data_IF_188365499251
#
_entry.id   IF_188365499251
#
_cell.length_a   1.000
_cell.length_b   1.000
_cell.length_c   1.000
_cell.angle_alpha   90.00
_cell.angle_beta   90.00
_cell.angle_gamma   90.00
#
_symmetry.space_group_name_H-M   'P 1'
#
loop_
_entity.id
_entity.type
_entity.pdbx_description
1 polymer ?
#
# COMPACT_ATOMS: atom_id res chain seq x y z
N UNK A 1 -23.33 -2.00 -25.19
CA UNK A 1 -24.30 -0.85 -24.12
C UNK A 1 -22.94 -0.37 -23.07
N UNK A 2 -22.80 0.79 -24.07
CA UNK A 2 -21.72 2.20 -23.36
C UNK A 2 -21.47 1.98 -21.95
N UNK A 3 -20.69 2.25 -21.18
CA UNK A 3 -20.67 2.06 -19.66
C UNK A 3 -20.12 3.65 -19.36
N UNK A 4 -21.68 4.09 -18.69
CA UNK A 4 -21.43 5.04 -17.82
C UNK A 4 -20.78 5.21 -16.26
N UNK A 5 -20.19 6.14 -15.71
CA UNK A 5 -19.83 5.90 -14.36
C UNK A 5 -20.88 6.43 -13.90
N UNK A 6 -21.52 7.15 -14.02
CA UNK A 6 -22.50 7.44 -12.88
C UNK A 6 -23.35 6.45 -12.61
N UNK A 7 -23.72 5.16 -13.62
CA UNK A 7 -24.68 4.64 -13.51
C UNK A 7 -23.55 3.17 -12.94
N UNK A 8 -22.39 3.24 -12.32
CA UNK A 8 -21.52 2.23 -11.80
C UNK A 8 -21.96 1.41 -10.48
N UNK A 9 -22.59 0.60 -10.11
CA UNK A 9 -22.31 0.28 -8.32
C UNK A 9 -21.43 0.37 -8.13
N UNK A 10 -19.90 0.42 -8.24
CA UNK A 10 -19.12 0.65 -7.87
C UNK A 10 -18.92 1.72 -7.40
N UNK A 11 -18.47 2.83 -6.52
CA UNK A 11 -17.87 4.19 -6.01
C UNK A 11 -16.19 4.30 -6.95
N UNK A 12 -15.63 2.98 -6.95
CA UNK A 12 -14.22 2.71 -7.74
C UNK A 12 -14.37 3.33 -9.45
N UNK A 13 -15.24 2.78 -9.70
CA UNK A 13 -15.73 2.85 -11.25
C UNK A 13 -16.93 3.90 -11.74
N UNK A 14 -17.25 4.47 -10.16
CA UNK A 14 -18.31 5.73 -10.46
C UNK A 14 -17.40 6.91 -10.12
N UNK A 15 -18.09 7.04 -8.98
CA UNK A 15 -17.01 8.37 -8.40
C UNK A 15 -15.67 8.72 -8.05
N UNK A 16 -14.80 7.43 -7.99
CA UNK A 16 -13.57 7.74 -8.48
C UNK A 16 -12.96 7.16 -8.99
N UNK A 17 -13.73 7.00 -10.44
CA UNK A 17 -12.80 6.66 -11.42
C UNK A 17 -11.73 7.45 -12.08
N UNK A 18 -11.52 8.65 -12.41
CA UNK A 18 -10.98 9.19 -12.79
C UNK A 18 -9.60 9.35 -11.78
N UNK A 19 -9.78 8.98 -10.24
CA UNK A 19 -8.36 8.69 -9.12
C UNK A 19 -7.84 7.31 -9.35
N UNK A 20 -8.14 6.30 -10.03
CA UNK A 20 -8.26 5.18 -10.57
C UNK A 20 -7.31 4.89 -11.77
N UNK A 21 -7.60 5.83 -12.75
CA UNK A 21 -7.52 5.17 -14.09
C UNK A 21 -6.26 4.47 -14.39
N UNK A 22 -5.29 5.03 -13.57
CA UNK A 22 -4.08 4.18 -13.51
C UNK A 22 -3.53 2.60 -13.95
N UNK A 23 -4.70 2.32 -13.04
CA UNK A 23 -4.90 1.12 -12.48
C UNK A 23 -6.04 -0.04 -13.51
N UNK A 24 -6.27 0.39 -14.44
CA UNK A 24 -7.22 0.04 -15.46
C UNK A 24 -6.18 -1.33 -16.24
N UNK A 25 -5.21 -0.37 -16.56
CA UNK A 25 -4.06 -1.43 -17.63
C UNK A 25 -3.62 -2.43 -16.68
N UNK A 26 -4.07 -2.80 -15.44
CA UNK A 26 -3.78 -4.03 -15.02
C UNK A 26 -4.99 -4.76 -14.34
N UNK A 27 -5.63 -3.96 -13.52
CA UNK A 27 -7.25 -5.09 -13.36
C UNK A 27 -8.29 -4.92 -13.87
N UNK A 28 -8.44 -4.18 -15.11
CA UNK A 28 -9.59 -4.37 -15.81
C UNK A 28 -10.13 -5.58 -16.43
N UNK A 29 -11.13 -6.30 -17.30
CA UNK A 29 -11.04 -7.74 -18.07
C UNK A 29 -10.21 -7.28 -19.02
N UNK A 30 -10.47 -6.05 -19.47
CA UNK A 30 -9.29 -6.28 -20.72
C UNK A 30 -7.67 -6.20 -20.27
N UNK A 31 -7.61 -5.66 -19.22
CA UNK A 31 -6.50 -5.88 -19.03
C UNK A 31 -5.27 -7.70 -18.66
N UNK A 32 -6.53 -8.16 -17.95
CA UNK A 32 -6.55 -9.57 -17.75
C UNK A 32 -6.57 -10.84 -18.77
N UNK A 33 -6.98 -10.25 -19.76
CA UNK A 33 -7.23 -10.62 -21.20
C UNK A 33 -5.45 -10.53 -22.22
N UNK A 34 -5.18 -9.58 -21.70
CA UNK A 34 -4.23 -9.00 -22.08
C UNK A 34 -2.65 -9.81 -21.47
N UNK A 35 -2.49 -9.64 -20.25
CA UNK A 35 -1.90 -10.14 -19.43
C UNK A 35 -1.96 -11.89 -19.69
N UNK A 36 -3.03 -12.98 -19.54
CA UNK A 36 -2.86 -14.14 -20.17
C UNK A 36 -2.85 -14.43 -22.15
N UNK A 37 -2.80 -13.31 -22.97
CA UNK A 37 -2.36 -13.20 -24.01
C UNK A 37 -1.19 -13.52 -24.07
N UNK A 38 -0.42 -12.05 -23.09
CA UNK A 38 1.37 -12.16 -23.02
C UNK A 38 2.07 -13.99 -22.47
N UNK A 39 1.18 -13.96 -21.31
CA UNK A 39 1.91 -15.69 -20.87
C UNK A 39 1.55 -16.56 -21.73
N UNK A 40 0.89 -16.75 -22.43
CA UNK A 40 0.85 -17.64 -23.73
C UNK A 40 1.88 -17.35 -24.85
N UNK A 41 2.30 -16.38 -25.07
CA UNK A 41 2.84 -16.02 -26.15
C UNK A 41 4.79 -15.72 -26.30
N UNK A 42 4.28 -15.61 -25.04
CA UNK A 42 5.77 -15.79 -24.35
C UNK A 42 6.43 -17.16 -24.16
N UNK A 43 5.81 -18.09 -23.48
CA UNK A 43 5.53 -19.50 -23.32
C UNK A 43 6.11 -20.06 -24.30
N UNK A 44 4.97 -19.75 -25.59
CA UNK A 44 5.39 -20.20 -27.02
C UNK A 44 6.53 -20.06 -27.59
N UNK A 45 7.08 -18.97 -27.38
CA UNK A 45 8.66 -18.17 -27.85
C UNK A 45 9.37 -19.07 -26.93
N UNK A 46 9.52 -19.04 -25.47
CA UNK A 46 9.98 -20.49 -24.85
C UNK A 46 10.43 -21.65 -25.15
N UNK A 47 9.36 -22.08 -25.57
CA UNK A 47 8.82 -23.67 -26.20
C UNK A 47 9.97 -23.71 -27.54
N UNK A 48 9.86 -22.81 -28.41
CA UNK A 48 10.49 -22.43 -29.74
C UNK A 48 11.81 -22.74 -29.55
N UNK A 49 12.53 -21.95 -28.26
CA UNK A 49 14.20 -22.11 -27.75
C UNK A 49 14.69 -23.52 -27.52
N UNK A 50 13.66 -24.15 -26.98
CA UNK A 50 13.97 -25.16 -25.88
C UNK A 50 13.93 -26.63 -26.83
N UNK A 51 12.76 -26.73 -27.68
CA UNK A 51 12.18 -27.86 -28.23
C UNK A 51 12.27 -28.15 -29.34
N UNK A 52 13.36 -29.41 -29.74
CA UNK A 52 13.77 -29.56 -31.09
C UNK A 52 12.61 -29.70 -32.60
N UNK A 53 11.42 -30.03 -32.38
CA UNK A 53 10.60 -29.16 -33.16
C UNK A 53 10.04 -28.26 -33.65
N UNK A 54 10.55 -27.41 -32.21
CA UNK A 54 10.07 -25.70 -32.88
C UNK A 54 11.27 -24.80 -33.07
N UNK A 55 12.71 -25.45 -32.81
CA UNK A 55 13.63 -24.81 -32.97
C UNK A 55 13.92 -24.38 -34.15
N UNK A 56 14.32 -22.90 -34.21
CA UNK A 56 14.51 -22.34 -35.73
C UNK A 56 12.95 -21.81 -36.58
N UNK A 57 12.12 -22.21 -36.16
CA UNK A 57 10.44 -21.49 -36.20
C UNK A 57 10.36 -19.79 -36.52
N UNK A 58 11.16 -19.94 -35.29
CA UNK A 58 11.11 -18.01 -35.04
C UNK A 58 12.59 -17.23 -35.83
N UNK A 59 11.96 -17.00 -37.26
CA UNK A 59 12.61 -15.34 -36.99
C UNK A 59 12.54 -14.11 -36.23
N UNK A 60 13.37 -13.51 -36.63
CA UNK A 60 13.58 -11.94 -35.84
C UNK A 60 11.90 -11.26 -35.78
N UNK A 61 11.71 -11.12 -37.02
CA UNK A 61 10.42 -10.61 -37.85
C UNK A 61 8.98 -11.11 -37.01
N UNK A 62 9.06 -12.78 -37.03
CA UNK A 62 8.10 -13.15 -36.58
C UNK A 62 7.95 -13.48 -34.65
N UNK A 63 9.05 -13.53 -33.89
CA UNK A 63 8.79 -12.73 -32.53
C UNK A 63 8.75 -11.88 -32.57
N UNK A 64 8.78 -10.83 -33.00
CA UNK A 64 8.26 -9.17 -33.00
C UNK A 64 7.02 -8.81 -33.17
N UNK A 65 6.70 -9.68 -34.41
CA UNK A 65 4.85 -9.92 -34.37
C UNK A 65 4.04 -10.87 -33.42
N UNK A 66 4.94 -11.37 -32.57
CA UNK A 66 4.04 -12.61 -31.71
C UNK A 66 4.14 -11.19 -30.42
N UNK A 67 5.13 -10.32 -30.01
CA UNK A 67 5.00 -10.00 -29.11
C UNK A 67 4.30 -8.75 -29.33
N UNK A 68 3.55 -8.06 -30.45
CA UNK A 68 3.11 -6.99 -31.14
C UNK A 68 1.59 -7.64 -30.76
N UNK A 69 1.07 -9.33 -30.42
CA UNK A 69 -0.29 -9.71 -30.59
C UNK A 69 -0.71 -9.22 -28.96
N UNK A 70 0.27 -9.37 -28.17
CA UNK A 70 0.10 -8.57 -26.20
C UNK A 70 0.14 -7.03 -26.17
N UNK A 71 1.49 -6.51 -26.93
CA UNK A 71 1.60 -5.07 -27.18
C UNK A 71 0.55 -4.55 -27.35
N UNK A 72 0.40 -4.83 -28.50
CA UNK A 72 -0.92 -3.71 -29.25
C UNK A 72 -2.30 -4.26 -29.35
N UNK A 73 -2.59 -5.47 -28.12
CA UNK A 73 -4.31 -5.76 -27.96
C UNK A 73 -4.75 -4.83 -28.00
N UNK A 74 -5.83 -4.69 -28.80
CA UNK A 74 -7.04 -3.44 -28.88
C UNK A 74 -8.44 -4.47 -27.54
N UNK A 75 -9.26 -3.18 -27.78
CA UNK A 75 -10.28 -3.29 -26.97
C UNK A 75 -11.55 -4.57 -28.17
N UNK A 76 -11.29 -4.29 -29.57
CA UNK A 76 -11.94 -5.59 -30.20
C UNK A 76 -11.22 -6.32 -30.36
N UNK A 77 -10.09 -7.04 -29.85
CA UNK A 77 -9.28 -8.01 -29.59
C UNK A 77 -10.02 -8.65 -28.49
N UNK A 78 -9.97 -8.03 -28.06
CA UNK A 78 -10.48 -8.03 -25.92
C UNK A 78 -11.74 -8.90 -26.53
N UNK A 79 -12.60 -8.02 -27.07
CA UNK A 79 -14.01 -8.44 -27.22
C UNK A 79 -14.53 -9.62 -28.73
N UNK A 80 -13.65 -9.92 -29.66
CA UNK A 80 -13.61 -10.45 -30.13
C UNK A 80 -13.13 -12.07 -29.21
N UNK A 81 -11.76 -11.89 -28.02
CA UNK A 81 -12.12 -12.96 -26.89
C UNK A 81 -12.98 -13.34 -26.18
N UNK A 82 -14.10 -12.16 -25.72
CA UNK A 82 -15.25 -12.50 -24.78
C UNK A 82 -16.41 -12.95 -26.28
N UNK A 83 -16.42 -13.11 -27.73
CA UNK A 83 -17.12 -13.73 -28.26
C UNK A 83 -17.16 -15.00 -28.48
N UNK A 84 -15.61 -15.82 -28.18
CA UNK A 84 -15.32 -16.84 -28.25
C UNK A 84 -15.42 -17.62 -26.59
N UNK A 85 -15.50 -16.88 -25.82
CA UNK A 85 -15.96 -17.13 -24.27
C UNK A 85 -17.28 -17.46 -24.28
N UNK A 86 -17.72 -16.49 -25.12
CA UNK A 86 -19.61 -17.02 -24.97
C UNK A 86 -19.98 -18.11 -25.33
N UNK A 87 -19.13 -18.86 -26.54
CA UNK A 87 -19.44 -19.58 -27.28
C UNK A 87 -18.87 -21.08 -26.18
N UNK A 88 -17.86 -21.19 -25.67
CA UNK A 88 -16.88 -22.23 -25.31
C UNK A 88 -16.98 -22.09 -23.73
N UNK A 89 -18.04 -21.30 -22.96
CA UNK A 89 -18.05 -21.14 -21.52
C UNK A 89 -16.63 -21.36 -20.69
N UNK A 90 -15.34 -20.89 -21.47
CA UNK A 90 -14.08 -20.93 -21.06
C UNK A 90 -12.90 -19.92 -21.25
N UNK A 91 -12.94 -19.09 -20.36
CA UNK A 91 -12.07 -17.88 -20.58
C UNK A 91 -10.69 -18.31 -21.24
N UNK A 92 -10.06 -18.93 -20.40
CA UNK A 92 -8.91 -19.18 -20.54
C UNK A 92 -8.58 -19.98 -22.01
N UNK A 93 -9.79 -20.95 -22.57
CA UNK A 93 -9.56 -21.46 -23.95
C UNK A 93 -9.92 -20.75 -24.91
N UNK A 94 -10.55 -19.42 -24.65
CA UNK A 94 -11.25 -18.22 -25.65
C UNK A 94 -9.87 -17.70 -25.90
N UNK A 95 -8.61 -17.46 -24.76
CA UNK A 95 -7.49 -16.50 -25.07
C UNK A 95 -6.69 -17.60 -26.05
N UNK A 96 -6.68 -19.25 -25.95
CA UNK A 96 -5.78 -19.49 -26.75
C UNK A 96 -6.37 -20.26 -27.84
N UNK A 97 -7.97 -19.90 -28.30
CA UNK A 97 -7.93 -20.36 -29.64
C UNK A 97 -8.14 -18.62 -30.38
N UNK A 98 -8.14 -17.25 -29.98
CA UNK A 98 -8.10 -16.47 -30.35
C UNK A 98 -6.04 -16.34 -30.59
N UNK A 99 -5.49 -16.62 -29.78
CA UNK A 99 -4.01 -17.06 -30.54
C UNK A 99 -3.80 -17.20 -31.64
N UNK A 100 -4.81 -18.63 -31.73
CA UNK A 100 -4.31 -19.57 -32.82
C UNK A 100 -4.66 -18.98 -34.36
N UNK A 101 -5.96 -18.09 -33.58
CA UNK A 101 -6.17 -17.40 -35.12
C UNK A 101 -5.15 -16.55 -35.72
N UNK A 102 -4.49 -15.81 -34.63
CA UNK A 102 -3.55 -15.13 -34.97
C UNK A 102 -2.37 -15.40 -35.34
N UNK A 103 -2.25 -17.10 -35.16
CA UNK A 103 -0.62 -18.05 -35.37
C UNK A 103 -1.97 -18.33 -36.98
N UNK A 104 -2.49 -18.33 -37.29
CA UNK A 104 -2.75 -18.54 -39.08
C UNK A 104 -2.64 -17.07 -39.87
N UNK A 105 -2.64 -16.26 -39.66
CA UNK A 105 -2.54 -15.23 -39.59
C UNK A 105 -1.03 -14.53 -39.95
N UNK A 106 -0.51 -15.41 -38.69
CA UNK A 106 1.16 -15.18 -38.95
C UNK A 106 1.89 -16.53 -40.15
N UNK A 107 1.35 -17.02 -40.57
CA UNK A 107 1.75 -18.57 -41.10
C UNK A 107 2.97 -19.37 -40.17
N UNK A 108 1.88 -19.24 -38.83
CA UNK A 108 2.30 -20.72 -38.00
C UNK A 108 0.96 -21.31 -37.29
N UNK A 109 0.66 -21.80 -38.79
CA UNK A 109 -0.87 -22.65 -38.81
C UNK A 109 -0.32 -24.02 -38.03
N UNK A 110 0.70 -24.64 -38.82
CA UNK A 110 1.45 -26.05 -38.16
C UNK A 110 1.90 -25.97 -36.77
N UNK A 111 2.13 -25.00 -36.26
CA UNK A 111 2.64 -24.74 -34.58
C UNK A 111 2.17 -24.32 -34.24
N UNK A 112 0.19 -24.20 -33.93
CA UNK A 112 -0.60 -23.81 -33.31
C UNK A 112 -1.04 -24.42 -32.45
N UNK A 113 -0.79 -25.95 -32.70
CA UNK A 113 -1.07 -26.64 -31.45
C UNK A 113 0.08 -26.96 -29.78
N UNK A 114 1.00 -25.47 -30.22
CA UNK A 114 1.93 -25.64 -29.33
C UNK A 114 1.00 -24.59 -28.40
N UNK A 115 0.20 -24.16 -28.78
CA UNK A 115 -0.10 -22.69 -27.57
C UNK A 115 -1.05 -23.93 -26.94
N UNK A 116 -0.75 -23.15 -25.84
CA UNK A 116 -1.07 -24.02 -24.02
C UNK A 116 -0.38 -24.96 -24.41
N UNK A 117 0.82 -25.98 -24.46
CA UNK A 117 0.80 -27.17 -24.60
C UNK A 117 1.18 -27.91 -23.25
N UNK A 118 0.93 -28.62 -23.01
CA UNK A 118 0.80 -29.29 -21.60
C UNK A 118 0.08 -28.69 -20.88
N UNK A 119 -0.07 -27.43 -20.54
CA UNK A 119 -0.85 -26.29 -19.59
C UNK A 119 -1.66 -26.50 -19.24
N UNK A 120 -2.46 -26.19 -17.88
CA UNK A 120 -4.14 -26.04 -17.64
C UNK A 120 -4.13 -24.76 -17.21
N UNK A 121 -5.65 -24.06 -17.57
CA UNK A 121 -5.85 -22.68 -16.92
C UNK A 121 -5.15 -21.53 -16.00
N UNK A 122 -5.01 -22.82 -14.68
CA UNK A 122 -4.16 -22.14 -13.99
C UNK A 122 -2.47 -21.81 -13.67
N UNK A 123 -1.83 -21.96 -14.77
CA UNK A 123 -0.46 -22.06 -15.45
C UNK A 123 -0.60 -20.53 -15.72
N UNK A 124 -1.73 -20.04 -16.49
CA UNK A 124 -1.44 -18.95 -16.83
C UNK A 124 -2.48 -17.90 -16.13
N UNK A 125 -3.47 -18.44 -15.44
CA UNK A 125 -3.83 -17.33 -14.39
C UNK A 125 -3.48 -17.15 -12.90
N UNK A 126 -2.61 -18.33 -12.97
CA UNK A 126 -1.58 -18.04 -11.67
C UNK A 126 0.03 -17.43 -12.16
N UNK A 127 0.26 -16.82 -13.27
CA UNK A 127 1.56 -16.35 -13.64
C UNK A 127 0.91 -14.94 -14.44
N UNK A 128 -0.33 -14.89 -14.95
CA UNK A 128 -0.77 -13.49 -15.29
C UNK A 128 -1.36 -12.51 -14.00
N UNK A 129 -1.76 -13.21 -12.91
CA UNK A 129 -2.50 -12.38 -11.69
C UNK A 129 -1.21 -11.77 -10.93
N UNK A 130 0.35 -12.57 -10.92
CA UNK A 130 1.36 -11.98 -9.91
C UNK A 130 2.23 -10.88 -10.63
N UNK A 131 1.75 -11.57 -12.01
CA UNK A 131 2.19 -10.24 -12.92
C UNK A 131 1.87 -8.91 -12.76
N UNK A 132 0.30 -8.69 -13.29
CA UNK A 132 -0.28 -7.88 -12.98
C UNK A 132 -0.15 -7.11 -11.85
N UNK A 133 -0.50 -7.61 -10.88
CA UNK A 133 -0.22 -7.14 -9.11
C UNK A 133 0.89 -6.42 -9.31
N UNK A 134 2.25 -7.30 -9.17
CA UNK A 134 3.86 -6.61 -9.04
C UNK A 134 4.02 -5.25 -10.06
N UNK A 135 3.45 -5.47 -11.24
CA UNK A 135 3.50 -4.42 -12.33
C UNK A 135 2.52 -2.70 -11.93
N UNK A 136 1.55 -3.21 -11.15
CA UNK A 136 0.54 -2.03 -10.48
C UNK A 136 1.95 -1.88 -9.05
N UNK A 137 1.84 -2.64 -8.41
CA UNK A 137 2.65 -2.24 -6.86
C UNK A 137 3.63 -1.23 -7.74
N UNK A 138 4.49 -1.88 -8.31
CA UNK A 138 5.90 -1.07 -8.73
C UNK A 138 5.32 0.69 -9.56
N UNK A 139 4.73 0.70 -10.50
CA UNK A 139 4.41 1.34 -11.18
C UNK A 139 3.13 2.40 -10.91
N UNK A 140 2.16 2.22 -9.48
CA UNK A 140 1.17 2.81 -9.65
C UNK A 140 1.15 3.45 -8.07
N UNK A 141 1.09 2.15 -7.37
CA UNK A 141 1.11 2.31 -5.60
C UNK A 141 2.20 3.25 -5.23
N UNK A 142 3.56 1.83 -5.18
CA UNK A 142 5.09 2.56 -4.96
C UNK A 142 5.49 3.94 -5.56
N UNK A 143 5.37 4.70 -6.41
CA UNK A 143 5.19 5.95 -7.06
C UNK A 143 4.17 7.27 -5.86
N UNK A 144 2.95 6.70 -5.66
CA UNK A 144 2.03 7.35 -4.84
C UNK A 144 2.67 7.22 -3.61
N UNK A 145 2.79 6.07 -2.82
CA UNK A 145 3.18 5.88 -1.74
C UNK A 145 4.70 6.92 -1.77
N UNK A 146 5.84 6.59 -2.44
CA UNK A 146 6.82 7.79 -2.10
C UNK A 146 6.66 8.95 -1.78
N UNK A 147 5.37 9.42 -2.50
CA UNK A 147 5.53 10.73 -2.74
C UNK A 147 4.72 11.19 -1.69
N UNK A 148 3.74 10.16 -0.99
CA UNK A 148 3.32 10.64 0.29
C UNK A 148 4.67 10.64 1.83
N UNK A 149 5.64 10.08 1.42
CA UNK A 149 6.54 9.44 2.57
C UNK A 149 7.15 10.90 2.18
N UNK A 150 7.64 11.11 1.03
CA UNK A 150 8.44 12.67 0.75
C UNK A 150 7.90 13.84 1.23
N UNK A 151 6.34 13.85 1.32
CA UNK A 151 5.57 15.16 1.42
C UNK A 151 5.64 14.62 3.39
N UNK A 152 5.60 14.08 4.19
CA UNK A 152 5.86 13.67 5.11
C UNK A 152 7.52 13.82 5.91
N UNK A 153 8.52 13.19 5.18
CA UNK A 153 9.93 13.91 5.18
C UNK A 153 9.74 15.33 5.46
N UNK A 154 9.00 15.80 4.65
CA UNK A 154 9.37 17.37 3.83
C UNK A 154 9.21 18.60 5.52
N UNK A 155 7.56 17.59 5.63
CA UNK A 155 7.24 18.23 7.78
C UNK A 155 7.99 17.92 8.50
N UNK A 156 8.36 16.91 8.68
CA UNK A 156 9.13 16.44 9.50
C UNK A 156 10.03 17.26 9.75
N UNK A 157 11.18 17.75 8.62
CA UNK A 157 12.36 18.66 8.73
C UNK A 157 11.96 19.94 8.72
N UNK A 158 10.76 20.53 8.13
CA UNK A 158 10.03 21.70 8.24
C UNK A 158 9.92 22.08 9.39
N UNK A 159 9.33 21.23 10.65
CA UNK A 159 8.92 21.24 11.50
C UNK A 159 9.82 20.92 13.02
N UNK A 160 11.01 20.25 12.65
CA UNK A 160 11.78 19.73 13.49
C UNK A 160 12.25 20.51 14.88
N UNK A 161 12.18 22.04 14.86
CA UNK A 161 12.07 22.78 15.91
C UNK A 161 10.77 23.26 16.51
N UNK A 162 9.55 22.99 15.85
CA UNK A 162 8.69 23.25 16.85
C UNK A 162 8.20 22.23 17.82
N UNK A 163 8.11 23.07 19.27
CA UNK A 163 7.75 22.73 20.61
C UNK A 163 6.38 22.32 20.43
N UNK A 164 5.68 20.80 20.91
CA UNK A 164 4.36 20.89 20.70
C UNK A 164 3.85 20.14 22.37
N UNK A 165 3.12 20.46 22.89
CA UNK A 165 2.64 19.47 24.54
C UNK A 165 2.34 18.47 23.67
N UNK A 166 3.02 17.17 24.28
CA UNK A 166 2.11 15.82 24.21
C UNK A 166 0.88 15.25 24.81
N UNK A 167 0.25 14.61 24.38
CA UNK A 167 -0.58 13.99 25.65
C UNK A 167 -0.57 12.26 25.53
N UNK A 168 -0.80 11.80 26.73
CA UNK A 168 -1.15 10.57 27.00
C UNK A 168 -2.77 10.19 28.25
N UNK A 169 -3.14 9.36 27.30
CA UNK A 169 -4.62 9.34 27.92
C UNK A 169 -5.23 10.24 27.84
N UNK A 170 -5.17 11.28 26.29
CA UNK A 170 -5.80 12.24 26.24
C UNK A 170 -5.45 13.67 27.25
N UNK A 171 -4.17 13.63 28.31
CA UNK A 171 -4.07 14.16 29.37
C UNK A 171 -2.72 14.65 28.99
N UNK A 172 -2.18 16.39 29.10
CA UNK A 172 -0.88 16.72 29.18
C UNK A 172 0.26 16.46 29.24
N UNK A 173 0.89 15.62 28.86
CA UNK A 173 2.39 15.05 29.04
C UNK A 173 3.58 16.08 28.50
N UNK A 174 5.13 15.22 29.09
CA UNK A 174 6.07 15.94 28.37
C UNK A 174 6.19 16.25 26.87
N UNK A 175 6.71 17.40 26.90
CA UNK A 175 6.38 18.07 25.59
C UNK A 175 7.97 17.30 24.43
N UNK A 176 6.88 17.52 23.37
CA UNK A 176 7.76 16.96 22.10
C UNK A 176 7.86 17.69 20.79
N UNK A 177 8.47 17.36 19.96
CA UNK A 177 8.63 18.52 18.92
C UNK A 177 7.76 17.39 18.15
N UNK A 178 6.75 18.60 16.98
CA UNK A 178 5.87 18.41 15.87
C UNK A 178 7.20 17.61 14.86
N UNK A 179 8.06 18.21 14.47
CA UNK A 179 8.60 17.43 13.38
C UNK A 179 9.21 16.15 13.86
N UNK A 180 9.70 15.26 14.85
CA UNK A 180 9.81 14.19 15.52
C UNK A 180 8.19 13.20 15.45
N UNK A 181 7.48 13.87 15.96
CA UNK A 181 6.12 13.28 15.54
C UNK A 181 5.80 12.75 14.52
N UNK A 182 6.21 13.40 13.48
CA UNK A 182 5.40 13.20 11.64
C UNK A 182 7.02 12.19 11.27
N UNK A 183 7.76 11.96 12.27
CA UNK A 183 9.00 11.45 11.41
C UNK A 183 8.79 9.67 12.43
N UNK A 184 8.07 9.72 13.13
CA UNK A 184 7.34 8.57 13.82
C UNK A 184 6.99 7.79 12.63
N UNK A 185 5.85 8.58 11.47
CA UNK A 185 5.67 7.66 10.72
C UNK A 185 6.13 7.37 9.28
N UNK A 186 7.27 8.18 9.01
CA UNK A 186 7.66 8.34 8.01
C UNK A 186 8.79 6.87 8.24
N UNK A 187 9.53 6.91 9.58
CA UNK A 187 10.34 5.87 9.81
C UNK A 187 9.17 4.05 9.37
N UNK A 188 8.10 4.35 10.70
CA UNK A 188 6.86 3.29 10.31
C UNK A 188 6.92 2.87 8.95
N UNK A 189 6.72 3.89 7.68
CA UNK A 189 6.31 3.43 7.12
C UNK A 189 7.76 2.96 6.13
N UNK A 190 8.82 3.58 6.17
CA UNK A 190 9.79 3.14 5.50
C UNK A 190 10.33 1.70 5.88
N UNK A 191 10.03 1.18 6.50
CA UNK A 191 10.04 0.06 7.67
C UNK A 191 9.24 -0.88 7.07
N UNK A 192 7.78 -0.83 6.79
CA UNK A 192 7.23 -1.37 5.77
C UNK A 192 7.38 -1.45 4.46
N UNK A 193 7.77 -0.62 3.60
CA UNK A 193 8.41 -0.67 1.90
C UNK A 193 9.78 -1.28 2.23
N UNK A 194 10.77 -1.85 3.33
CA UNK A 194 11.57 -2.57 3.20
C UNK A 194 11.27 -3.78 3.44
N UNK A 195 9.81 -4.28 4.34
CA UNK A 195 9.55 -5.57 3.97
C UNK A 195 9.19 -5.57 2.13
N UNK A 196 8.42 -5.19 1.94
CA UNK A 196 7.55 -4.76 1.31
C UNK A 196 8.52 -5.47 -0.37
N UNK A 197 9.21 -4.43 -0.43
CA UNK A 197 10.18 -4.86 -1.27
C UNK A 197 11.04 -6.28 -1.00
N UNK A 198 11.16 -6.76 -0.03
CA UNK A 198 11.77 -7.79 0.09
C UNK A 198 11.00 -9.24 -0.54
N UNK A 199 9.57 -9.30 -0.29
CA UNK A 199 8.51 -10.24 -0.84
C UNK A 199 8.67 -10.61 -2.02
N UNK A 200 8.73 -12.22 -2.34
CA UNK A 200 8.43 -12.18 -3.80
C UNK A 200 7.64 -12.60 -4.15
N UNK A 201 7.42 -12.33 -5.60
CA UNK A 201 6.23 -12.58 -6.46
C UNK A 201 6.30 -13.87 -6.87
N UNK A 202 5.68 -14.39 -6.68
CA UNK A 202 5.58 -16.22 -7.27
C UNK A 202 4.28 -16.40 -7.82
N UNK A 203 4.67 -17.16 -9.00
CA UNK A 203 3.84 -17.95 -9.77
C UNK A 203 3.83 -20.06 -9.71
N UNK A 204 2.62 -19.91 -10.31
CA UNK A 204 2.40 -21.69 -9.79
C UNK A 204 2.50 -21.78 -11.96
N UNK A 205 3.34 -22.52 -12.13
CA UNK A 205 3.60 -23.51 -13.09
C UNK A 205 4.41 -25.00 -13.44
N UNK A 206 3.29 -25.71 -13.88
CA UNK A 206 3.83 -27.46 -13.40
C UNK A 206 2.71 -28.07 -14.37
N UNK A 207 1.09 -27.62 -15.23
CA UNK A 207 0.41 -28.37 -15.72
C UNK A 207 -0.67 -28.38 -14.68
N UNK A 208 -1.55 -29.38 -15.11
CA UNK A 208 -2.71 -29.91 -14.03
C UNK A 208 -2.77 -30.19 -12.55
N UNK A 209 -1.20 -30.93 -12.17
CA UNK A 209 -1.56 -31.11 -10.68
C UNK A 209 0.08 -30.67 -10.64
N UNK A 210 0.72 -29.73 -11.24
CA UNK A 210 1.94 -29.25 -10.61
C UNK A 210 3.28 -29.98 -10.84
N UNK A 211 2.51 -31.13 -11.35
CA UNK A 211 3.54 -32.26 -11.64
C UNK A 211 4.18 -32.31 -13.35
N UNK A 212 3.98 -31.64 -14.11
CA UNK A 212 4.00 -31.59 -15.71
C UNK A 212 3.73 -33.08 -16.04
N UNK A 213 2.57 -33.45 -15.63
CA UNK A 213 2.28 -34.60 -16.25
C UNK A 213 2.20 -34.94 -18.13
N UNK A 214 1.49 -33.78 -18.13
CA UNK A 214 1.49 -34.25 -19.75
C UNK A 214 2.84 -33.66 -20.45
N UNK A 215 3.70 -32.73 -19.89
CA UNK A 215 4.92 -32.48 -20.42
C UNK A 215 5.82 -33.43 -20.29
N UNK A 216 5.69 -34.34 -19.46
CA UNK A 216 6.56 -35.34 -19.57
C UNK A 216 6.26 -36.60 -20.11
N UNK A 217 5.41 -36.94 -20.67
CA UNK A 217 4.92 -37.67 -21.56
C UNK A 217 5.34 -37.53 -22.79
N UNK A 218 5.02 -36.17 -23.15
CA UNK A 218 5.52 -35.56 -24.56
C UNK A 218 6.69 -35.38 -24.75
N UNK A 219 7.60 -35.38 -24.18
CA UNK A 219 9.35 -35.13 -24.18
C UNK A 219 10.06 -35.82 -22.42
N UNK A 220 9.84 -36.80 -22.13
CA UNK A 220 10.50 -37.32 -20.92
C UNK A 220 11.72 -36.88 -20.85
N UNK A 221 12.81 -37.28 -21.79
CA UNK A 221 14.32 -36.42 -21.82
C UNK A 221 14.18 -35.20 -20.95
N UNK A 222 13.22 -34.07 -21.34
CA UNK A 222 13.11 -32.23 -21.35
C UNK A 222 13.16 -32.25 -19.46
N UNK A 223 14.00 -31.60 -19.50
CA UNK A 223 14.07 -30.81 -18.22
C UNK A 223 13.21 -29.40 -17.73
N UNK A 224 11.66 -30.38 -17.61
CA UNK A 224 10.06 -29.12 -17.48
C UNK A 224 10.67 -28.79 -15.91
N UNK A 225 11.38 -28.74 -14.64
CA UNK A 225 11.39 -28.21 -13.95
C UNK A 225 12.28 -26.93 -14.01
N UNK A 226 13.54 -26.75 -14.65
CA UNK A 226 14.53 -26.35 -15.14
C UNK A 226 13.89 -25.09 -16.08
N UNK A 227 13.06 -25.45 -16.94
CA UNK A 227 13.11 -25.06 -17.99
C UNK A 227 11.13 -24.05 -17.30
N UNK A 228 10.60 -24.38 -16.84
CA UNK A 228 9.60 -23.67 -15.76
C UNK A 228 10.02 -22.95 -14.79
N UNK A 229 11.22 -22.82 -14.09
CA UNK A 229 11.93 -22.16 -13.35
C UNK A 229 12.94 -20.61 -14.26
N UNK A 230 13.24 -21.28 -15.01
CA UNK A 230 13.92 -20.06 -16.19
C UNK A 230 13.04 -19.31 -16.79
N UNK A 231 11.61 -19.90 -16.97
CA UNK A 231 10.62 -19.33 -17.77
C UNK A 231 9.58 -18.49 -16.68
N UNK A 232 9.29 -18.68 -15.64
CA UNK A 232 8.99 -17.42 -15.07
C UNK A 232 9.63 -16.56 -14.32
N UNK A 233 11.31 -17.07 -14.20
CA UNK A 233 12.10 -16.26 -13.77
C UNK A 233 12.33 -15.16 -15.13
N UNK A 234 11.93 -15.43 -15.95
CA UNK A 234 12.36 -14.33 -16.94
C UNK A 234 11.06 -13.27 -17.32
N UNK A 235 10.25 -13.81 -16.59
CA UNK A 235 8.97 -12.83 -16.35
C UNK A 235 8.60 -11.64 -15.27
N UNK A 236 10.20 -12.18 -14.03
CA UNK A 236 10.24 -11.89 -13.10
C UNK A 236 9.89 -12.21 -11.92
N UNK A 237 9.25 -13.00 -11.68
CA UNK A 237 8.50 -14.01 -11.36
C UNK A 237 9.35 -15.01 -10.30
N UNK A 238 9.25 -15.93 -9.37
CA UNK A 238 9.55 -16.61 -9.03
C UNK A 238 8.66 -17.53 -9.30
N UNK A 239 9.45 -19.33 -9.46
CA UNK A 239 8.18 -20.31 -9.56
C UNK A 239 7.99 -21.18 -8.09
N UNK A 240 6.82 -21.01 -7.53
CA UNK A 240 6.86 -21.91 -6.16
C UNK A 240 6.71 -23.76 -6.81
N UNK A 241 8.27 -24.35 -6.19
CA UNK A 241 8.78 -25.56 -6.57
C UNK A 241 7.47 -26.63 -6.13
N UNK A 242 6.56 -26.86 -5.35
CA UNK A 242 5.56 -27.76 -5.21
C UNK A 242 4.13 -27.07 -4.82
N UNK A 243 2.92 -27.27 -6.04
CA UNK A 243 2.26 -26.29 -5.85
C UNK A 243 1.11 -28.02 -6.17
N UNK A 244 -0.33 -27.63 -6.22
CA UNK A 244 -0.98 -28.58 -6.79
C UNK A 244 -1.65 -27.93 -8.25
N UNK A 245 -2.59 -27.69 -8.59
CA UNK A 245 -3.26 -27.18 -9.91
C UNK A 245 -3.14 -25.73 -9.84
N UNK A 246 -2.90 -25.39 -8.37
CA UNK A 246 -3.18 -23.73 -8.30
C UNK A 246 -1.68 -23.62 -7.33
N UNK A 247 -1.31 -21.99 -7.35
CA UNK A 247 -0.89 -21.77 -6.50
C UNK A 247 -0.97 -21.39 -5.24
N UNK A 248 -0.08 -21.76 -4.49
CA UNK A 248 -0.50 -22.01 -3.12
C UNK A 248 -0.99 -20.76 -2.40
N UNK A 249 -0.79 -19.84 -2.97
CA UNK A 249 -1.09 -18.22 -2.47
C UNK A 249 -0.58 -17.52 -1.45
N UNK A 250 0.77 -18.29 -0.40
CA UNK A 250 1.27 -17.33 0.83
C UNK A 250 2.18 -16.74 0.54
N UNK A 251 2.33 -16.39 -0.52
CA UNK A 251 3.39 -15.00 -0.57
C UNK A 251 2.46 -13.68 -1.12
N UNK A 252 1.10 -14.20 -2.02
CA UNK A 252 0.52 -13.49 -1.92
C UNK A 252 -0.63 -12.81 -1.12
N UNK A 253 -0.95 -13.41 -0.01
CA UNK A 253 -1.32 -13.25 0.95
C UNK A 253 -0.60 -12.67 2.08
N UNK A 254 0.68 -12.91 2.21
CA UNK A 254 1.95 -11.61 2.38
C UNK A 254 2.03 -10.50 2.40
N UNK A 255 1.75 -10.47 1.07
CA UNK A 255 1.92 -9.23 0.24
C UNK A 255 0.51 -8.39 1.02
N UNK A 256 -0.62 -9.34 0.80
CA UNK A 256 -2.07 -8.49 1.46
C UNK A 256 -1.70 -7.85 2.84
N UNK A 257 -1.33 -8.55 3.59
CA UNK A 257 -0.86 -8.20 5.08
C UNK A 257 0.18 -6.96 5.32
N UNK A 258 1.37 -7.15 4.58
CA UNK A 258 1.99 -5.82 4.09
C UNK A 258 1.43 -4.40 4.16
N UNK A 259 0.42 -4.73 2.45
CA UNK A 259 -0.33 -3.53 2.63
C UNK A 259 -1.38 -3.23 3.63
N UNK A 260 -1.76 -4.07 4.05
CA UNK A 260 -2.80 -3.53 5.24
C UNK A 260 -2.31 -3.60 6.53
N UNK A 261 -0.76 -3.65 6.93
CA UNK A 261 -0.18 -2.98 7.82
C UNK A 261 0.39 -1.28 7.54
N UNK A 262 0.71 -1.30 5.91
CA UNK A 262 0.93 0.09 5.74
C UNK A 262 -0.29 0.84 5.88
N UNK A 263 -1.63 0.83 5.45
CA UNK A 263 -2.86 1.13 5.85
C UNK A 263 -3.27 1.83 6.70
N UNK A 264 -3.12 0.26 8.03
CA UNK A 264 -3.37 0.72 9.72
C UNK A 264 -1.90 1.84 9.95
N UNK A 265 -1.06 1.79 9.58
CA UNK A 265 0.05 3.14 9.97
C UNK A 265 -0.81 4.59 9.41
N UNK A 266 -1.49 4.59 7.90
CA UNK A 266 -2.19 5.97 7.40
C UNK A 266 -3.28 6.22 7.77
N UNK A 267 -4.14 5.14 8.42
CA UNK A 267 -5.11 5.26 9.41
C UNK A 267 -5.42 5.73 10.41
N UNK A 268 -3.87 5.56 11.65
CA UNK A 268 -3.24 6.77 12.65
C UNK A 268 -2.94 7.77 12.09
N UNK A 269 -2.17 7.83 10.95
CA UNK A 269 -1.80 9.04 10.91
C UNK A 269 -3.05 10.21 10.34
N UNK A 270 -4.40 9.75 9.53
CA UNK A 270 -5.16 10.45 9.22
C UNK A 270 -5.83 10.51 10.55
N UNK A 271 -6.11 9.97 11.36
CA UNK A 271 -6.44 10.28 13.29
C UNK A 271 -5.46 11.57 13.66
N UNK A 272 -4.41 11.17 14.05
CA UNK A 272 -3.91 11.88 14.51
C UNK A 272 -3.44 13.50 14.00
N UNK A 273 -3.83 13.96 12.65
CA UNK A 273 -3.89 15.05 11.59
C UNK A 273 -5.35 15.19 11.91
N UNK A 274 -6.40 14.30 12.07
CA UNK A 274 -7.78 15.24 12.14
C UNK A 274 -8.05 15.53 13.64
N UNK A 275 -6.92 15.05 14.94
CA UNK A 275 -7.25 15.57 16.11
C UNK A 275 -6.33 16.61 15.67
N UNK A 276 -4.89 16.92 15.60
CA UNK A 276 -4.27 17.82 15.30
C UNK A 276 -5.33 19.15 15.01
N UNK A 277 -6.22 19.22 13.98
CA UNK A 277 -6.91 20.59 13.08
C UNK A 277 -8.16 20.39 14.54
N UNK A 278 -8.90 19.21 15.57
CA UNK A 278 -9.61 19.77 16.32
C UNK A 278 -9.46 20.31 17.62
N UNK A 279 -7.74 20.46 17.27
CA UNK A 279 -7.27 20.98 18.79
C UNK A 279 -6.03 22.38 17.94
N UNK A 280 -6.58 22.90 16.66
CA UNK A 280 -6.33 24.16 16.08
C UNK A 280 -4.43 23.75 16.25
N UNK A 281 -4.45 23.08 16.27
CA UNK A 281 -2.97 22.98 15.86
C UNK A 281 -2.35 23.14 14.27
N UNK A 282 -3.53 22.88 13.18
CA UNK A 282 -3.54 23.35 12.01
C UNK A 282 -4.89 23.82 11.78
N UNK A 283 -4.64 24.71 10.82
CA UNK A 283 -5.85 25.21 10.12
C UNK A 283 -5.72 24.51 8.52
N UNK A 284 -6.62 24.98 8.26
CA UNK A 284 -7.31 24.21 6.76
C UNK A 284 -6.70 25.16 5.35
N UNK A 285 -5.61 25.15 4.47
CA UNK A 285 -6.05 26.00 3.60
C UNK A 285 -7.13 26.19 2.68
N UNK A 286 -7.78 27.20 2.16
CA UNK A 286 -8.86 27.52 1.66
C UNK A 286 -8.83 27.65 0.26
N UNK A 287 -9.63 27.05 -0.54
CA UNK A 287 -9.27 27.23 -2.01
C UNK A 287 -10.83 28.14 -2.71
N UNK A 288 -10.39 28.63 -3.32
CA UNK A 288 -11.71 29.58 -4.12
C UNK A 288 -12.47 28.38 -4.87
N UNK A 289 -13.67 29.13 -4.44
CA UNK A 289 -14.54 28.15 -4.73
C UNK A 289 -15.36 26.83 -3.94
N UNK A 290 -14.70 26.58 -3.01
CA UNK A 290 -14.74 25.32 -2.14
C UNK A 290 -16.02 25.55 -1.68
N UNK A 291 -17.14 25.23 -1.18
CA UNK A 291 -18.07 25.01 0.28
C UNK A 291 -17.55 24.43 1.15
N UNK A 292 -17.51 24.86 2.23
CA UNK A 292 -16.51 24.55 3.15
C UNK A 292 -17.91 23.63 4.52
N UNK A 293 -19.32 24.37 4.44
CA UNK A 293 -20.18 23.37 4.73
C UNK A 293 -21.57 23.97 4.04
N UNK A 294 -22.85 23.24 4.14
CA UNK A 294 -24.09 23.80 3.72
C UNK A 294 -24.70 24.38 4.62
N UNK A 295 -24.21 24.68 5.88
CA UNK A 295 -24.25 25.33 6.94
C UNK A 295 -24.22 26.41 7.38
N UNK A 296 -22.75 26.24 7.61
CA UNK A 296 -21.63 26.98 8.49
C UNK A 296 -20.22 27.55 7.52
N UNK A 297 -20.49 28.76 6.84
CA UNK A 297 -19.54 28.61 6.08
C UNK A 297 -17.98 29.50 6.26
N UNK A 298 -17.99 29.58 7.53
CA UNK A 298 -16.60 29.34 8.34
C UNK A 298 -16.04 27.86 8.51
N UNK A 299 -16.74 26.93 8.54
CA UNK A 299 -16.17 26.06 9.07
C UNK A 299 -15.50 24.87 7.87
N UNK A 300 -14.31 24.49 8.10
CA UNK A 300 -13.13 24.07 7.12
C UNK A 300 -13.50 22.61 7.83
N UNK A 301 -14.19 21.60 7.06
CA UNK A 301 -14.05 19.97 7.22
C UNK A 301 -12.67 19.01 6.86
N UNK A 302 -11.81 18.92 7.61
CA UNK A 302 -10.82 17.82 7.45
C UNK A 302 -11.32 16.59 6.83
N UNK A 303 -12.00 16.74 5.78
CA UNK A 303 -12.84 15.73 4.87
C UNK A 303 -11.36 14.59 4.09
N UNK A 304 -10.07 15.51 3.78
CA UNK A 304 -9.46 14.49 2.91
C UNK A 304 -9.11 13.55 3.93
N UNK A 305 -8.86 13.65 5.02
CA UNK A 305 -8.27 12.86 6.09
C UNK A 305 -9.01 12.10 6.06
N UNK A 306 -10.73 12.23 6.35
CA UNK A 306 -11.76 11.28 6.94
C UNK A 306 -11.85 10.17 5.87
N UNK A 307 -11.90 10.72 4.74
CA UNK A 307 -12.18 10.09 3.39
C UNK A 307 -10.78 8.71 3.41
N UNK A 308 -10.06 9.20 3.35
CA UNK A 308 -8.68 8.34 3.65
C UNK A 308 -9.09 7.01 4.55
N UNK A 309 -9.13 7.48 5.80
CA UNK A 309 -9.40 6.58 7.09
C UNK A 309 -10.68 5.75 6.40
N UNK A 310 -11.57 5.84 5.59
CA UNK A 310 -12.68 5.26 5.35
C UNK A 310 -12.50 4.30 4.19
N UNK A 311 -11.67 4.40 3.15
CA UNK A 311 -11.22 3.87 1.75
C UNK A 311 -10.14 2.79 2.43
N UNK A 312 -9.06 3.49 3.45
CA UNK A 312 -8.03 2.43 4.04
C UNK A 312 -9.24 1.33 4.88
N UNK A 313 -10.04 1.80 5.58
CA UNK A 313 -10.96 0.68 6.14
C UNK A 313 -11.40 -0.65 5.43
N UNK A 314 -11.96 -0.11 3.94
CA UNK A 314 -12.85 -1.02 3.21
C UNK A 314 -11.84 -1.78 2.55
N UNK A 315 -9.99 -0.83 2.45
CA UNK A 315 -9.21 -1.79 1.62
C UNK A 315 -9.03 -3.17 2.70
N UNK A 316 -8.38 -3.02 3.91
CA UNK A 316 -8.27 -3.49 5.19
C UNK A 316 -9.05 -4.69 4.98
N UNK A 317 -10.71 -4.92 5.07
CA UNK A 317 -11.42 -5.62 4.72
C UNK A 317 -10.99 -6.97 4.13
N UNK A 318 -11.15 -6.05 2.61
CA UNK A 318 -10.77 -6.88 1.68
C UNK A 318 -9.49 -7.56 1.42
N UNK A 319 -8.79 -6.74 1.88
CA UNK A 319 -7.30 -7.59 2.53
C UNK A 319 -7.01 -9.17 3.01
N UNK A 320 -7.56 -8.50 4.15
CA UNK A 320 -7.57 -9.39 4.84
C UNK A 320 -9.16 -10.96 4.64
N UNK A 321 -9.69 -10.25 3.90
CA UNK A 321 -10.25 -11.33 3.54
C UNK A 321 -9.22 -12.30 2.76
N UNK A 322 -8.97 -11.45 1.28
CA UNK A 322 -8.05 -12.54 0.47
C UNK A 322 -6.86 -13.08 0.94
N UNK A 323 -6.23 -12.61 1.91
CA UNK A 323 -4.90 -13.13 2.37
C UNK A 323 -5.88 -14.16 3.20
N UNK A 324 -6.61 -14.33 3.67
CA UNK A 324 -7.36 -15.77 4.77
C UNK A 324 -7.88 -16.81 3.57
N UNK A 325 -8.78 -16.13 2.68
CA UNK A 325 -9.58 -16.86 1.73
C UNK A 325 -8.18 -17.79 0.72
N UNK A 326 -7.34 -16.86 -0.37
CA UNK A 326 -6.80 -17.70 -1.11
C UNK A 326 -5.89 -19.29 -0.47
N UNK A 327 -5.68 -19.25 0.57
CA UNK A 327 -4.55 -20.37 0.52
C UNK A 327 -5.52 -21.33 1.08
N UNK A 328 -6.60 -21.17 1.29
CA UNK A 328 -7.35 -22.72 1.40
C UNK A 328 -8.18 -22.75 0.18
N UNK A 329 -8.13 -24.15 -0.33
CA UNK A 329 -8.79 -24.78 -1.54
C UNK A 329 -9.18 -26.28 -1.16
N UNK A 330 -9.93 -26.68 -1.82
CA UNK A 330 -10.14 -28.30 -1.69
C UNK A 330 -9.35 -29.18 -3.21
N UNK A 331 -9.09 -30.23 -2.35
CA UNK A 331 -8.20 -31.09 -2.81
C UNK A 331 -6.74 -30.56 -4.07
N UNK A 332 -6.94 -30.72 -5.22
CA UNK A 332 -6.37 -29.85 -6.07
C UNK A 332 -6.90 -28.49 -6.39
N UNK A 333 -8.34 -28.50 -6.46
CA UNK A 333 -8.78 -26.88 -6.83
C UNK A 333 -10.48 -26.97 -6.74
N UNK A 334 -10.79 -26.10 -6.47
CA UNK A 334 -12.32 -25.66 -6.27
C UNK A 334 -12.00 -24.03 -7.03
N UNK A 335 -13.38 -23.84 -7.71
CA UNK A 335 -13.37 -22.26 -8.51
C UNK A 335 -13.24 -21.38 -7.88
N UNK A 336 -13.70 -20.80 -6.55
CA UNK A 336 -13.26 -20.20 -5.60
C UNK A 336 -11.83 -18.80 -5.33
N UNK A 337 -11.28 -19.37 -6.05
CA UNK A 337 -9.93 -18.62 -6.10
C UNK A 337 -9.99 -18.07 -7.28
N UNK A 338 -10.90 -18.30 -8.32
CA UNK A 338 -11.17 -17.39 -9.67
C UNK A 338 -11.70 -16.77 -9.16
N UNK A 339 -13.34 -16.35 -8.81
CA UNK A 339 -14.42 -15.72 -8.15
C UNK A 339 -13.21 -14.27 -7.24
N UNK A 340 -12.46 -15.24 -6.40
CA UNK A 340 -12.07 -14.11 -5.20
C UNK A 340 -10.72 -13.25 -6.14
N UNK A 341 -10.10 -13.91 -7.17
CA UNK A 341 -8.55 -12.64 -7.29
C UNK A 341 -9.13 -12.01 -8.33
N UNK A 342 -10.53 -12.08 -9.18
CA UNK A 342 -11.01 -11.22 -10.10
C UNK A 342 -11.15 -9.21 -8.88
N UNK A 343 -11.24 -9.80 -7.43
CA UNK A 343 -11.09 -8.31 -6.76
C UNK A 343 -10.12 -8.04 -6.45
N UNK A 344 -9.26 -8.49 -6.83
CA UNK A 344 -7.30 -7.93 -6.33
C UNK A 344 -7.09 -6.69 -6.53
N UNK A 345 -7.75 -5.82 -7.45
CA UNK A 345 -7.56 -4.58 -7.95
C UNK A 345 -8.55 -3.24 -6.90
N UNK A 346 -9.52 -4.04 -6.51
CA UNK A 346 -10.91 -3.32 -5.72
C UNK A 346 -10.14 -2.83 -4.43
N UNK A 347 -8.92 -3.75 -3.30
CA UNK A 347 -9.01 -2.92 -2.52
C UNK A 347 -7.23 -2.23 -2.42
N UNK A 348 -6.68 -2.26 -3.67
CA UNK A 348 -5.82 -1.36 -4.11
C UNK A 348 -6.16 -0.62 -4.68
N UNK A 349 -6.97 0.32 -5.28
CA UNK A 349 -7.87 0.96 -5.72
C UNK A 349 -7.89 1.86 -4.47
N UNK A 350 -8.51 1.18 -3.58
CA UNK A 350 -9.30 2.17 -2.37
C UNK A 350 -7.90 2.53 -1.48
N UNK A 351 -7.01 1.90 -1.39
CA UNK A 351 -5.74 2.30 -1.08
C UNK A 351 -4.69 3.28 -1.65
N UNK A 352 -5.57 3.33 -3.04
CA UNK A 352 -4.88 4.69 -4.01
C UNK A 352 -5.30 5.91 -3.78
N UNK A 353 -7.04 5.58 -3.75
CA UNK A 353 -7.90 7.08 -3.11
C UNK A 353 -7.26 7.11 -2.29
N UNK A 354 -7.01 6.30 -0.56
CA UNK A 354 -6.85 6.83 0.34
C UNK A 354 -5.14 7.74 0.24
N UNK A 355 -4.64 7.30 -0.61
CA UNK A 355 -2.81 7.75 -0.46
C UNK A 355 -3.50 9.24 -0.99
N UNK A 356 -3.92 9.14 -2.26
CA UNK A 356 -4.05 10.49 -3.09
C UNK A 356 -4.93 11.71 -2.06
N UNK A 357 -5.84 11.02 -1.02
CA UNK A 357 -6.75 12.08 -0.04
C UNK A 357 -5.26 12.58 0.49
N UNK A 358 -4.54 11.83 1.30
CA UNK A 358 -3.95 12.22 2.56
C UNK A 358 -3.10 13.44 1.71
N UNK A 359 -2.21 12.82 0.68
CA UNK A 359 -1.03 14.09 0.08
C UNK A 359 -2.11 15.05 -0.51
N UNK A 360 -3.37 15.37 -0.25
CA UNK A 360 -4.03 16.29 -0.85
C UNK A 360 -4.37 17.34 0.70
N UNK A 361 -5.00 16.23 1.97
CA UNK A 361 -5.22 16.99 2.72
C UNK A 361 -3.85 17.44 3.45
N UNK A 362 -2.62 16.91 3.49
CA UNK A 362 -1.17 17.47 4.07
C UNK A 362 -1.49 18.74 3.14
N UNK A 363 -1.23 18.89 1.90
CA UNK A 363 -1.01 19.76 0.97
C UNK A 363 -1.85 21.24 1.50
N UNK A 364 -2.65 20.79 2.08
CA UNK A 364 -3.65 22.01 3.18
C UNK A 364 -3.73 22.29 4.35
N UNK A 365 -2.52 21.39 4.95
CA UNK A 365 -2.18 22.25 6.48
C UNK A 365 -1.52 23.66 6.74
N UNK A 366 -1.84 23.98 7.16
CA UNK A 366 -0.86 25.66 7.53
C UNK A 366 -0.99 25.41 9.28
N UNK A 367 0.44 25.23 9.55
CA UNK A 367 0.80 25.18 10.93
C UNK A 367 0.61 26.20 12.06
N UNK A 368 -0.77 26.21 13.24
CA UNK A 368 -0.70 27.07 13.64
C UNK A 368 0.11 27.10 15.09
N UNK A 369 1.47 28.28 15.40
CA UNK A 369 2.38 28.37 16.28
C UNK A 369 1.54 28.61 17.40
N UNK A 370 1.03 29.85 17.29
CA UNK A 370 0.44 30.11 18.39
C UNK A 370 -0.27 29.45 18.89
N UNK A 371 -1.52 28.90 18.84
CA UNK A 371 -1.90 27.90 19.30
C UNK A 371 -1.14 26.54 19.77
N UNK A 372 -0.08 25.98 19.57
CA UNK A 372 1.17 25.15 20.12
C UNK A 372 1.75 25.56 21.35
N UNK A 373 1.94 27.26 20.52
CA UNK A 373 2.75 27.84 21.90
C UNK A 373 1.96 28.18 23.01
N UNK A 374 0.46 28.44 23.00
CA UNK A 374 -0.30 28.72 24.05
C UNK A 374 -0.60 27.76 24.72
N UNK A 375 -0.71 26.33 23.89
CA UNK A 375 -0.97 24.91 24.92
C UNK A 375 0.02 24.99 26.17
N UNK A 376 1.26 25.02 25.33
CA UNK A 376 2.14 24.73 26.21
C UNK A 376 2.52 25.48 27.66
N UNK A 377 2.28 27.12 27.14
CA UNK A 377 2.08 28.00 28.11
C UNK A 377 1.08 27.90 29.26
N UNK A 378 -0.30 26.95 29.10
CA UNK A 378 -1.56 26.51 29.87
C UNK A 378 -1.13 25.36 30.94
N UNK A 379 0.35 25.10 30.44
CA UNK A 379 0.58 23.39 30.75
C UNK A 379 2.24 23.90 31.67
N UNK A 380 2.22 24.42 32.72
CA UNK A 380 3.43 24.70 33.36
C UNK A 380 4.00 23.17 33.91
N UNK A 381 2.97 22.62 34.79
CA UNK A 381 3.14 21.70 35.71
C UNK A 381 3.91 20.28 34.40
N UNK A 382 4.27 20.38 33.00
CA UNK A 382 4.89 19.33 32.56
C UNK A 382 6.25 19.35 33.48
N UNK A 383 6.67 20.20 33.34
CA UNK A 383 8.20 20.57 33.64
C UNK A 383 8.18 19.74 35.13
N UNK A 384 7.54 19.42 35.55
CA UNK A 384 7.56 19.08 37.06
C UNK A 384 8.61 17.64 37.06
N UNK A 385 8.67 16.85 35.67
CA UNK A 385 9.12 15.44 35.39
C UNK A 385 10.72 16.29 35.34
N UNK A 386 11.25 17.03 34.61
CA UNK A 386 12.51 17.88 34.81
C UNK A 386 13.45 18.16 35.97
N UNK A 387 12.49 18.90 36.69
CA UNK A 387 12.66 18.84 37.87
C UNK A 387 12.85 17.83 38.67
N UNK A 388 12.20 17.28 39.07
CA UNK A 388 12.26 15.51 39.65
C UNK A 388 13.69 15.10 39.55
N UNK A 389 13.91 15.17 37.73
CA UNK A 389 15.29 14.15 37.31
C UNK A 389 16.30 14.87 38.10
N UNK A 390 16.49 16.32 38.08
CA UNK A 390 17.33 17.10 38.14
C UNK A 390 17.79 16.59 40.11
N UNK A 391 16.42 16.99 40.77
CA UNK A 391 16.46 16.61 41.84
C UNK A 391 16.92 15.12 42.57
N UNK A 392 16.56 14.30 41.96
CA UNK A 392 17.43 13.05 42.07
C UNK A 392 18.85 12.86 41.93
N UNK A 393 19.12 13.61 40.25
CA UNK A 393 20.61 13.62 40.02
C UNK A 393 21.53 14.49 41.54
N UNK A 394 20.90 15.66 42.55
CA UNK A 394 21.37 16.21 43.12
C UNK A 394 21.46 15.25 44.53
N UNK A 395 20.66 14.16 44.90
CA UNK A 395 20.36 13.40 45.84
C UNK A 395 19.52 14.46 46.80
N UNK A 396 18.69 15.29 46.04
CA UNK A 396 17.28 15.33 47.13
C UNK A 396 16.97 14.20 47.88
N UNK A 397 16.62 14.76 49.17
CA UNK A 397 15.57 13.85 49.86
C UNK A 397 14.05 14.05 49.23
N UNK A 398 13.33 12.76 48.90
CA UNK A 398 12.04 12.21 48.55
C UNK A 398 11.52 13.48 47.25
N UNK A 399 12.17 13.76 46.26
CA UNK A 399 11.75 15.03 44.98
C UNK A 399 10.46 14.75 44.76
N UNK A 400 10.14 13.57 44.22
CA UNK A 400 8.44 13.37 43.90
C UNK A 400 7.76 13.96 45.14
N UNK A 401 7.84 13.52 45.99
CA UNK A 401 7.04 14.04 47.13
C UNK A 401 6.80 15.85 47.53
N UNK A 402 8.54 16.41 47.04
CA UNK A 402 8.42 17.55 47.41
C UNK A 402 7.52 18.12 45.97
N UNK A 403 7.56 17.96 45.01
CA UNK A 403 7.21 17.84 43.45
C UNK A 403 5.56 17.77 43.83
N UNK A 404 4.78 16.65 44.24
CA UNK A 404 3.50 16.08 44.95
C UNK A 404 3.04 17.66 45.42
N UNK A 405 3.43 18.34 46.41
CA UNK A 405 2.84 19.04 47.31
C UNK A 405 2.72 20.75 46.32
N UNK A 406 3.29 20.89 44.89
CA UNK A 406 2.74 21.48 44.06
C UNK A 406 2.09 21.30 43.59
N UNK A 407 1.48 20.13 42.97
CA UNK A 407 0.79 19.31 42.36
C UNK A 407 -0.80 19.70 43.00
N UNK A 408 -1.01 19.83 44.30
CA UNK A 408 -2.08 18.91 45.24
C UNK A 408 -3.07 20.58 45.41
N UNK A 409 -2.48 21.45 44.81
CA UNK A 409 -3.43 22.43 45.16
C UNK A 409 -4.49 22.75 43.80
N UNK A 410 -5.54 22.41 44.04
CA UNK A 410 -6.50 22.94 42.61
C UNK A 410 -5.92 23.79 41.90
N UNK A 411 -4.94 25.26 42.31
CA UNK A 411 -4.56 26.18 41.51
C UNK A 411 -4.11 25.89 40.04
N UNK A 412 -3.75 26.54 38.94
CA UNK A 412 -3.11 26.30 37.63
C UNK A 412 -2.15 26.33 38.53
N UNK A 413 -1.03 25.50 37.85
CA UNK A 413 0.45 25.99 37.99
C UNK A 413 0.82 26.32 36.97
N UNK A 414 1.30 27.82 37.28
CA UNK A 414 1.96 28.44 36.18
C UNK A 414 3.86 28.63 36.11
N UNK A 415 4.15 29.57 35.15
CA UNK A 415 5.46 29.59 35.62
C UNK A 415 6.09 30.38 36.78
N UNK A 416 5.37 31.19 37.35
CA UNK A 416 5.51 31.48 38.70
C UNK A 416 5.40 30.72 40.13
N UNK A 417 4.09 29.69 39.69
CA UNK A 417 4.37 28.78 40.79
C UNK A 417 5.61 27.88 40.45
N UNK A 418 5.87 27.68 39.21
CA UNK A 418 7.60 27.04 39.29
C UNK A 418 8.28 27.56 39.93
N UNK A 419 8.87 28.75 39.69
CA UNK A 419 9.60 29.54 40.22
C UNK A 419 9.76 29.92 41.42
N UNK A 420 8.53 29.68 42.84
CA UNK A 420 8.57 29.87 43.36
C UNK A 420 8.99 28.60 44.31
N UNK A 421 8.93 27.95 43.59
CA UNK A 421 8.96 26.24 44.08
C UNK A 421 10.40 26.24 44.27
N UNK A 422 10.93 27.00 42.98
CA UNK A 422 12.56 26.47 42.71
C UNK A 422 13.16 27.10 44.05
N UNK A 423 12.95 28.91 44.16
CA UNK A 423 13.57 29.40 44.93
C UNK A 423 13.21 28.79 46.66
N UNK A 424 12.48 28.01 47.10
CA UNK A 424 12.02 27.26 48.07
C UNK A 424 12.76 25.85 48.24
N UNK A 425 13.81 25.64 47.27
CA UNK A 425 14.49 24.24 47.48
C UNK A 425 15.79 24.47 48.22
N UNK A 426 16.00 23.40 48.58
CA UNK A 426 17.82 23.75 49.93
C UNK A 426 18.51 22.90 48.61
N UNK A 427 19.10 23.74 47.86
CA UNK A 427 20.00 23.33 46.87
C UNK A 427 20.96 24.43 46.34
N UNK A 428 21.95 24.09 45.85
CA UNK A 428 22.97 25.67 45.53
C UNK A 428 21.98 26.15 44.32
N UNK A 429 22.86 27.69 44.35
CA UNK A 429 21.78 28.28 43.33
C UNK A 429 22.33 28.18 42.11
N UNK A 430 23.41 27.29 41.41
CA UNK A 430 23.53 26.88 40.29
C UNK A 430 22.35 25.60 39.44
N UNK A 431 21.99 25.09 40.63
CA UNK A 431 21.07 24.13 40.49
C UNK A 431 19.76 24.96 40.16
N UNK A 432 19.63 25.78 41.09
CA UNK A 432 18.57 26.48 41.15
C UNK A 432 18.24 27.49 39.64
N UNK A 433 19.52 27.93 39.13
CA UNK A 433 19.90 28.70 37.53
C UNK A 433 19.71 27.75 36.79
N UNK A 434 19.92 26.24 36.62
CA UNK A 434 19.97 25.23 35.78
C UNK A 434 18.23 25.13 35.80
N UNK A 435 17.57 24.72 36.81
CA UNK A 435 16.19 24.57 36.47
C UNK A 435 15.21 26.07 36.42
N UNK A 436 15.46 26.69 36.44
CA UNK A 436 14.61 28.08 35.96
C UNK A 436 14.83 28.53 34.19
N UNK A 437 15.89 28.05 34.18
CA UNK A 437 15.97 27.50 32.46
C UNK A 437 14.80 27.04 31.56
N UNK A 438 14.32 25.52 32.58
CA UNK A 438 13.48 24.75 32.03
C UNK A 438 12.17 25.49 31.59
N UNK A 439 11.63 25.62 31.09
CA UNK A 439 10.14 25.86 30.44
C UNK A 439 10.15 24.92 29.39
N UNK A 440 8.15 24.37 29.43
CA UNK A 440 7.56 23.73 28.32
C UNK A 440 7.89 23.60 26.80
N UNK A 441 8.85 25.07 26.68
CA UNK A 441 9.16 25.23 25.52
C UNK A 441 10.09 24.55 25.37
N UNK A 442 11.00 24.26 25.93
CA UNK A 442 12.41 23.86 25.25
C UNK A 442 13.30 22.50 26.34
N UNK A 443 11.80 21.91 27.13
CA UNK A 443 11.93 20.80 27.84
C UNK A 443 11.28 19.36 26.34
N UNK A 444 12.30 19.15 25.33
CA UNK A 444 11.72 18.59 24.44
C UNK A 444 12.36 17.66 24.17
N UNK A 445 14.13 17.33 24.46
CA UNK A 445 15.18 16.26 24.28
C UNK A 445 15.39 16.61 23.12
N UNK A 446 16.42 15.85 22.54
CA UNK A 446 17.18 15.49 21.52
C UNK A 446 16.40 16.26 20.10
#
# INVERSE_FOLDING_TARGET
>A
MQFDSLQAISPIDGRYRAQVESLTAYFSEEALIRYRVRVEILYFIALCEELPHLRGILSKDRTDRLHDIYLSLTTEDASRIKEIERVTNHDVKAVEYFIKEKFDELGLSDEKEFVHFGLTSQDINNTSFPLMIREAVEHVFLPEFGGLVDQLQFYASEWKEVSMLARTHGQPASPTRLGKEIEVYVYRLQEQLKTLEALPHTAKFGGATGNFNAHTVAYPQHDWKHFAADFVRSLGLEREAFTTQISNYDQLAALFDVLTRINVILIDLARDFWMYISMDYFKQQIRAGEVRSSAMPHKVNPIDFENAEGNLGIANALYGFLARKLPISRLQRDLTDSTVLRNVGVPLAHSLIALKSLRKGLGKVLLNKDALYQDLEHNWAVVAEALQTILRREGYPKPYEALKELTRTNAAITEKSIYDFIEGLDVSDTIKEEMHRISPHNYTGL
#
